data_IF_364853301168
#
_entry.id   IF_364853301168
#
_cell.length_a   1.000
_cell.length_b   1.000
_cell.length_c   1.000
_cell.angle_alpha   90.00
_cell.angle_beta   90.00
_cell.angle_gamma   90.00
#
_symmetry.space_group_name_H-M   'P 1'
#
loop_
_entity.id
_entity.type
_entity.pdbx_description
1 polymer ?
#
# COMPACT_ATOMS: atom_id res chain seq x y z
N UNK A 1 19.43 35.04 -24.79
CA UNK A 1 20.61 34.09 -24.70
C UNK A 1 20.68 33.19 -23.79
N UNK A 2 20.09 32.40 -24.61
CA UNK A 2 20.22 30.58 -25.16
C UNK A 2 20.80 30.05 -23.57
N UNK A 3 20.24 29.01 -23.09
CA UNK A 3 20.74 28.15 -23.31
C UNK A 3 19.02 26.67 -22.62
N UNK A 4 18.44 26.25 -23.76
CA UNK A 4 17.89 25.07 -23.99
C UNK A 4 18.82 24.02 -23.48
N UNK A 5 18.63 23.14 -22.26
CA UNK A 5 19.29 21.79 -22.47
C UNK A 5 17.97 20.73 -22.25
N UNK A 6 17.38 20.21 -22.98
CA UNK A 6 17.44 18.55 -23.60
C UNK A 6 17.14 17.91 -22.19
N UNK A 7 15.81 17.63 -22.11
CA UNK A 7 15.39 15.92 -21.66
C UNK A 7 15.46 15.22 -22.67
N UNK A 8 16.57 14.38 -22.83
CA UNK A 8 16.11 13.51 -24.29
C UNK A 8 15.66 12.19 -23.75
N UNK A 9 14.58 11.87 -23.96
CA UNK A 9 14.43 10.20 -24.34
C UNK A 9 14.42 9.46 -22.86
N UNK A 10 12.93 8.93 -22.49
CA UNK A 10 13.07 7.51 -21.89
C UNK A 10 11.40 7.31 -22.87
N UNK A 11 11.90 6.06 -23.45
CA UNK A 11 10.84 5.89 -24.07
C UNK A 11 9.59 4.76 -23.79
N UNK A 12 9.12 6.00 -23.03
CA UNK A 12 7.62 5.30 -21.93
C UNK A 12 6.18 5.34 -22.45
N UNK A 13 6.31 5.59 -24.00
CA UNK A 13 5.45 5.44 -24.43
C UNK A 13 4.59 4.58 -25.72
N UNK A 14 5.02 3.26 -25.00
CA UNK A 14 4.51 2.13 -26.43
C UNK A 14 3.54 1.08 -25.15
N UNK A 15 2.47 1.27 -24.57
CA UNK A 15 1.74 0.27 -24.84
C UNK A 15 0.50 0.28 -23.49
N UNK A 16 0.34 1.77 -22.71
CA UNK A 16 -0.73 2.13 -22.39
C UNK A 16 -1.53 3.02 -22.88
N UNK A 17 -2.56 2.15 -24.24
CA UNK A 17 -4.05 2.81 -24.89
C UNK A 17 -4.92 2.57 -23.88
N UNK A 18 -4.51 3.14 -22.51
CA UNK A 18 -5.73 3.02 -22.08
C UNK A 18 -6.92 3.89 -22.66
N UNK A 19 -8.26 3.31 -23.37
CA UNK A 19 -9.28 4.02 -23.77
C UNK A 19 -9.43 5.03 -22.97
N UNK A 20 -8.55 6.08 -23.24
CA UNK A 20 -9.49 7.33 -22.24
C UNK A 20 -10.64 7.70 -22.76
N UNK A 21 -11.75 7.43 -22.53
CA UNK A 21 -13.20 8.00 -22.70
C UNK A 21 -12.75 9.07 -22.86
N UNK A 22 -12.85 9.76 -23.80
CA UNK A 22 -13.08 11.09 -23.91
C UNK A 22 -13.55 12.01 -22.64
N UNK A 23 -12.82 13.21 -22.14
CA UNK A 23 -13.14 13.72 -20.63
C UNK A 23 -14.90 14.23 -20.73
N UNK A 24 -15.01 14.80 -22.05
CA UNK A 24 -16.50 15.19 -22.16
C UNK A 24 -17.53 13.94 -22.59
N UNK A 25 -17.04 12.30 -22.66
CA UNK A 25 -18.24 11.69 -21.64
C UNK A 25 -18.02 11.25 -19.82
N UNK A 26 -17.29 11.75 -19.71
CA UNK A 26 -17.73 11.19 -17.98
C UNK A 26 -18.94 12.53 -17.24
N UNK A 27 -19.51 11.94 -16.56
CA UNK A 27 -20.12 13.24 -15.30
C UNK A 27 -19.83 12.59 -14.22
N UNK A 28 -19.03 13.08 -13.64
CA UNK A 28 -18.36 12.44 -12.52
C UNK A 28 -19.76 13.09 -11.04
N UNK A 29 -19.60 12.76 -10.38
CA UNK A 29 -21.07 12.82 -9.22
C UNK A 29 -20.59 12.84 -7.62
N UNK A 30 -19.30 13.05 -7.70
CA UNK A 30 -18.21 13.12 -6.50
C UNK A 30 -18.81 14.78 -5.41
N UNK A 31 -19.41 15.47 -6.23
CA UNK A 31 -19.56 16.55 -5.01
C UNK A 31 -21.01 16.52 -5.11
N UNK A 32 -22.04 15.51 -5.38
CA UNK A 32 -23.10 15.51 -4.61
C UNK A 32 -23.33 14.19 -3.67
N UNK A 33 -22.32 13.51 -3.42
CA UNK A 33 -22.80 12.49 -2.36
C UNK A 33 -22.11 12.63 -1.24
N UNK A 34 -22.59 12.02 -0.47
CA UNK A 34 -22.84 12.64 1.17
C UNK A 34 -20.92 12.90 1.44
N UNK A 35 -20.62 13.47 2.15
CA UNK A 35 -19.54 13.92 2.46
C UNK A 35 -18.65 12.84 3.59
N UNK A 36 -16.90 12.97 2.75
CA UNK A 36 -16.40 12.42 3.74
C UNK A 36 -16.79 12.34 5.25
N UNK A 37 -16.71 13.44 5.91
CA UNK A 37 -16.94 14.00 7.21
C UNK A 37 -18.03 13.21 8.02
N UNK A 38 -19.45 13.73 6.97
CA UNK A 38 -20.48 13.16 7.37
C UNK A 38 -20.26 11.20 7.90
N UNK A 39 -19.58 10.95 6.79
CA UNK A 39 -19.32 9.46 7.06
C UNK A 39 -18.56 8.99 8.25
N UNK A 40 -17.38 9.76 8.21
CA UNK A 40 -16.79 9.78 9.27
C UNK A 40 -17.40 9.40 11.01
N UNK A 41 -17.79 10.86 11.21
CA UNK A 41 -19.04 10.98 11.69
C UNK A 41 -19.70 10.59 12.54
N UNK A 42 -20.56 9.24 11.62
CA UNK A 42 -21.36 8.33 11.50
C UNK A 42 -20.40 6.87 12.03
N UNK A 43 -19.67 6.97 11.47
CA UNK A 43 -18.87 5.66 11.62
C UNK A 43 -17.87 5.85 12.79
N UNK A 44 -17.93 7.13 13.40
CA UNK A 44 -16.98 7.59 14.80
C UNK A 44 -15.67 6.85 14.82
N UNK A 45 -15.15 7.41 13.74
CA UNK A 45 -13.98 7.23 12.74
C UNK A 45 -13.17 7.94 12.02
N UNK A 46 -11.92 8.66 12.27
CA UNK A 46 -11.38 9.16 11.16
C UNK A 46 -10.70 8.00 9.55
N UNK A 47 -11.16 7.97 8.86
CA UNK A 47 -10.64 7.08 7.66
C UNK A 47 -8.97 7.77 7.15
N UNK A 48 -8.28 6.38 7.12
CA UNK A 48 -7.05 6.47 6.71
C UNK A 48 -6.28 5.58 5.98
N UNK A 49 -5.25 5.52 5.17
CA UNK A 49 -4.73 4.51 4.45
C UNK A 49 -3.54 4.16 5.60
N UNK A 50 -3.18 2.85 6.06
CA UNK A 50 -1.48 2.53 6.86
C UNK A 50 -1.48 1.52 5.43
N UNK A 51 -0.34 2.05 4.88
CA UNK A 51 0.17 1.03 3.84
C UNK A 51 2.10 0.26 4.29
N UNK A 52 1.73 -1.02 4.64
CA UNK A 52 2.30 -2.05 5.29
C UNK A 52 3.29 -2.27 4.09
N UNK A 53 4.71 -2.30 3.99
CA UNK A 53 5.22 -2.37 2.89
C UNK A 53 6.89 -2.77 3.36
N UNK A 54 7.67 -3.40 2.38
CA UNK A 54 9.01 -4.54 2.82
C UNK A 54 8.97 -6.01 2.11
N UNK A 55 9.89 -6.78 2.55
CA UNK A 55 10.24 -8.18 1.90
C UNK A 55 9.59 -8.89 1.77
N UNK A 56 8.88 -9.91 1.00
CA UNK A 56 8.51 -11.06 1.09
C UNK A 56 9.24 -11.94 2.14
N UNK A 57 8.01 -12.46 3.17
CA UNK A 57 8.18 -12.91 4.27
C UNK A 57 8.57 -11.94 5.81
N UNK A 58 8.19 -10.62 5.78
CA UNK A 58 8.88 -9.69 6.17
C UNK A 58 8.05 -9.70 7.79
N UNK A 59 6.32 -10.03 7.55
CA UNK A 59 5.35 -9.96 8.25
C UNK A 59 4.48 -8.87 8.34
N UNK A 60 4.24 -8.68 6.75
CA UNK A 60 3.18 -7.54 6.79
C UNK A 60 1.73 -8.20 6.72
N UNK A 61 1.95 -9.43 6.10
CA UNK A 61 0.17 -9.78 6.10
C UNK A 61 0.53 -10.31 7.59
N UNK A 62 0.64 -10.77 8.15
CA UNK A 62 0.51 -11.20 9.96
C UNK A 62 -0.10 -9.92 10.58
N UNK A 63 0.71 -8.49 10.22
CA UNK A 63 0.73 -7.42 11.27
C UNK A 63 -1.00 -6.82 10.80
N UNK A 64 -0.81 -6.94 9.41
CA UNK A 64 -2.48 -6.41 8.81
C UNK A 64 -3.27 -7.20 9.23
N UNK A 65 -3.34 -8.32 9.14
CA UNK A 65 -4.93 -9.10 10.02
C UNK A 65 -4.82 -9.25 11.26
N UNK A 66 -3.43 -8.77 11.96
CA UNK A 66 -3.90 -8.72 13.68
C UNK A 66 -4.42 -7.58 14.21
N UNK A 67 -4.09 -6.72 13.05
CA UNK A 67 -4.44 -5.09 12.92
C UNK A 67 -6.00 -5.10 12.90
N UNK A 68 -6.29 -5.29 11.69
CA UNK A 68 -7.61 -5.57 11.35
C UNK A 68 -8.91 -6.17 12.40
N UNK A 69 -8.22 -7.15 12.99
CA UNK A 69 -8.74 -7.73 14.15
C UNK A 69 -9.12 -7.07 15.31
N UNK A 70 -8.03 -6.57 16.03
CA UNK A 70 -8.02 -5.36 17.00
C UNK A 70 -9.27 -4.28 17.00
N UNK A 71 -8.60 -3.41 15.68
CA UNK A 71 -9.50 -2.47 15.33
C UNK A 71 -11.28 -3.10 15.24
N UNK A 72 -11.48 -4.43 14.60
CA UNK A 72 -12.98 -5.09 14.87
C UNK A 72 -13.27 -5.26 15.99
N UNK A 73 -13.02 -5.88 17.14
CA UNK A 73 -12.90 -5.63 18.93
C UNK A 73 -13.07 -4.02 19.08
N UNK A 74 -12.42 -2.80 18.90
CA UNK A 74 -12.47 -1.70 19.01
C UNK A 74 -13.95 -1.47 18.33
N UNK A 75 -14.57 -2.10 17.85
CA UNK A 75 -15.80 -1.07 16.37
C UNK A 75 -15.31 -0.38 15.20
N UNK A 76 -14.03 -0.30 15.06
CA UNK A 76 -13.69 0.78 14.02
C UNK A 76 -13.97 -0.30 12.93
N UNK A 77 -14.37 0.19 11.62
CA UNK A 77 -14.26 -0.22 10.85
C UNK A 77 -13.48 0.19 9.81
N UNK A 78 -12.36 -1.22 9.40
CA UNK A 78 -11.30 -1.34 8.81
C UNK A 78 -11.33 -2.46 7.39
N UNK A 79 -11.04 -2.50 6.59
CA UNK A 79 -10.75 -3.73 5.45
C UNK A 79 -9.37 -3.89 5.08
N UNK A 80 -8.92 -4.62 4.73
CA UNK A 80 -7.42 -5.48 4.56
C UNK A 80 -7.59 -5.31 2.91
N UNK A 81 -6.23 -5.18 2.20
CA UNK A 81 -6.19 -5.07 0.89
C UNK A 81 -4.50 -5.78 0.83
N UNK A 82 -4.70 -6.94 0.51
CA UNK A 82 -3.48 -7.55 -0.04
C UNK A 82 -3.14 -8.10 -0.68
N UNK A 83 -1.66 -7.98 -1.62
CA UNK A 83 -1.39 -7.80 -2.67
C UNK A 83 -1.94 -9.31 -3.44
N UNK A 84 -1.58 -10.61 -2.56
CA UNK A 84 -2.16 -11.74 -3.30
C UNK A 84 -3.50 -11.91 -3.81
N UNK A 85 -4.05 -11.30 -2.38
CA UNK A 85 -6.17 -11.29 -2.83
C UNK A 85 -6.08 -10.14 -3.77
N UNK A 86 -5.72 -9.12 -3.89
CA UNK A 86 -6.55 -8.33 -5.06
C UNK A 86 -5.76 -9.03 -6.38
N UNK A 87 -4.37 -9.78 -6.63
CA UNK A 87 -4.08 -9.84 -8.09
C UNK A 87 -4.81 -11.87 -8.26
N UNK A 88 -5.32 -11.82 -6.71
CA UNK A 88 -6.58 -13.23 -7.58
C UNK A 88 -7.87 -12.69 -7.90
N UNK A 89 -8.35 -11.16 -7.69
CA UNK A 89 -9.82 -10.71 -7.88
C UNK A 89 -9.42 -9.38 -8.97
N UNK A 90 -9.53 -8.30 -8.87
CA UNK A 90 -9.07 -7.24 -9.15
C UNK A 90 -8.44 -6.80 -10.48
N UNK A 91 -6.62 -7.40 -10.00
CA UNK A 91 -5.71 -7.42 -10.68
C UNK A 91 -5.31 -8.91 -11.05
N UNK A 92 -6.32 -9.97 -11.54
CA UNK A 92 -6.35 -10.97 -12.23
C UNK A 92 -5.56 -11.56 -13.19
N UNK A 93 -5.67 -9.89 -13.90
CA UNK A 93 -5.11 -9.24 -16.08
C UNK A 93 -3.46 -9.44 -15.80
N UNK A 94 -3.32 -9.39 -14.41
CA UNK A 94 -1.64 -8.26 -14.11
C UNK A 94 -0.64 -9.71 -14.44
N UNK A 95 0.35 -9.71 -14.77
CA UNK A 95 1.38 -10.57 -13.97
C UNK A 95 2.44 -10.07 -13.31
N UNK A 96 3.98 -10.23 -13.32
CA UNK A 96 4.79 -9.46 -12.00
C UNK A 96 5.87 -8.88 -13.23
N UNK A 97 5.75 -8.59 -14.45
CA UNK A 97 6.61 -7.51 -14.73
C UNK A 97 6.59 -6.02 -14.10
N UNK A 98 7.30 -5.53 -14.08
CA UNK A 98 7.59 -4.04 -13.05
C UNK A 98 6.27 -2.98 -13.58
N UNK A 99 6.15 -3.46 -15.20
CA UNK A 99 4.36 -2.49 -15.68
C UNK A 99 3.35 -3.24 -14.74
N UNK A 100 3.22 -4.46 -14.70
CA UNK A 100 2.58 -4.99 -13.91
C UNK A 100 2.27 -4.94 -12.56
N UNK A 101 3.46 -5.01 -12.05
CA UNK A 101 3.24 -4.53 -10.57
C UNK A 101 2.69 -2.77 -10.45
N UNK A 102 3.52 -1.86 -11.52
CA UNK A 102 3.20 -0.50 -11.27
C UNK A 102 1.60 -0.66 -11.18
N UNK A 103 1.23 -1.31 -12.45
CA UNK A 103 -0.57 -0.69 -12.35
C UNK A 103 -1.56 -1.79 -11.28
N UNK A 104 -0.91 -2.76 -11.10
CA UNK A 104 -1.21 -3.18 -9.86
C UNK A 104 -1.53 -2.46 -8.52
N UNK A 105 0.08 -1.50 -8.29
CA UNK A 105 -0.30 -0.62 -6.93
C UNK A 105 -1.13 0.45 -7.34
N UNK A 106 -1.41 0.95 -8.72
CA UNK A 106 -2.38 2.19 -8.72
C UNK A 106 -3.61 1.50 -8.98
N UNK A 107 -4.27 0.84 -9.29
CA UNK A 107 -5.71 0.03 -8.82
C UNK A 107 -5.51 -0.04 -7.45
N UNK A 108 -5.08 -0.67 -6.65
CA UNK A 108 -4.92 -0.67 -5.22
C UNK A 108 -5.17 0.56 -4.38
N UNK A 109 -4.28 1.57 -4.66
CA UNK A 109 -4.26 3.02 -4.38
C UNK A 109 -5.32 3.59 -4.14
N UNK A 110 -6.08 3.25 -6.01
CA UNK A 110 -7.57 4.35 -6.59
C UNK A 110 -8.34 3.63 -5.45
N UNK A 111 -8.19 1.91 -5.10
CA UNK A 111 -9.34 1.37 -4.03
C UNK A 111 -9.50 1.70 -2.88
N UNK A 112 -7.99 1.85 -2.36
CA UNK A 112 -7.49 2.57 -1.00
C UNK A 112 -8.50 4.08 -0.86
N UNK A 113 -8.23 4.97 -1.98
CA UNK A 113 -8.88 6.53 -1.90
C UNK A 113 -10.09 6.85 -1.82
N UNK A 114 -10.93 5.23 -2.73
CA UNK A 114 -12.22 5.44 -2.60
C UNK A 114 -12.82 4.94 -1.52
N UNK A 115 -12.18 3.78 -0.46
CA UNK A 115 -12.34 3.51 0.75
C UNK A 115 -12.28 4.67 1.85
N UNK A 116 -11.16 5.41 2.16
CA UNK A 116 -10.56 6.48 2.63
C UNK A 116 -11.89 7.10 2.79
N UNK A 117 -11.91 7.78 1.54
CA UNK A 117 -12.97 8.99 1.15
C UNK A 117 -14.31 8.19 1.67
N UNK A 118 -14.78 7.50 1.92
CA UNK A 118 -15.94 6.40 2.62
C UNK A 118 -15.72 6.24 4.24
N UNK A 119 -14.45 7.08 4.68
CA UNK A 119 -14.39 7.05 6.46
C UNK A 119 -13.90 5.82 6.59
N UNK A 120 -13.38 4.78 5.51
CA UNK A 120 -12.65 3.39 6.43
C UNK A 120 -11.50 3.85 6.56
N UNK A 121 -10.64 2.74 7.67
CA UNK A 121 -9.47 2.27 7.63
C UNK A 121 -9.10 1.44 6.92
N UNK A 122 -8.23 1.72 6.21
CA UNK A 122 -7.37 1.20 4.84
C UNK A 122 -6.44 0.31 5.33
N UNK A 123 -5.85 -1.11 5.41
CA UNK A 123 -4.59 -1.19 5.44
C UNK A 123 -4.17 -2.02 4.23
N UNK A 124 -3.46 -1.76 3.69
CA UNK A 124 -2.21 -1.92 2.45
C UNK A 124 -1.04 -3.03 2.75
N UNK A 125 -1.40 -4.24 2.72
CA UNK A 125 -0.18 -5.09 2.91
C UNK A 125 0.31 -5.44 1.30
N UNK A 126 1.41 -4.68 0.57
CA UNK A 126 2.16 -4.86 -0.42
C UNK A 126 3.83 -5.00 -0.06
N UNK A 127 4.46 -5.27 -1.20
CA UNK A 127 6.06 -5.17 -0.80
C UNK A 127 6.35 -4.25 -1.62
N UNK A 128 5.93 -3.23 -2.66
CA UNK A 128 6.18 -1.70 -2.70
C UNK A 128 7.49 -1.34 -2.84
N UNK A 129 8.25 -2.33 -3.24
CA UNK A 129 9.94 -2.40 -3.46
C UNK A 129 10.57 -0.79 -3.70
N UNK A 130 10.35 -0.38 -4.86
CA UNK A 130 10.67 1.33 -5.10
C UNK A 130 10.55 2.56 -4.12
N UNK A 131 10.86 3.31 -4.11
CA UNK A 131 9.83 4.40 -3.38
C UNK A 131 9.01 5.50 -4.71
N UNK A 132 9.48 5.46 -5.98
CA UNK A 132 8.71 6.26 -6.87
C UNK A 132 7.27 5.02 -7.14
N UNK A 133 7.49 3.83 -6.19
CA UNK A 133 5.96 3.57 -6.26
C UNK A 133 5.40 3.78 -5.31
N UNK A 134 5.74 3.77 -3.96
CA UNK A 134 5.10 4.80 -2.50
C UNK A 134 5.18 5.96 -2.87
N UNK A 135 5.42 7.08 -4.08
CA UNK A 135 5.06 8.11 -4.24
C UNK A 135 3.84 8.37 -5.11
N UNK A 136 4.28 7.12 -5.81
CA UNK A 136 2.78 7.27 -6.49
C UNK A 136 1.52 6.78 -5.48
N UNK A 137 1.45 5.84 -4.92
CA UNK A 137 0.28 5.88 -4.09
C UNK A 137 -0.20 6.33 -3.32
N UNK A 138 0.81 7.31 -2.37
CA UNK A 138 0.69 8.71 -2.00
C UNK A 138 0.22 10.08 -2.51
N UNK A 139 0.65 9.84 -3.75
CA UNK A 139 0.16 11.14 -4.43
C UNK A 139 -1.46 10.48 -4.45
N UNK A 140 -1.75 9.51 -5.12
CA UNK A 140 -3.34 8.93 -5.39
C UNK A 140 -3.86 9.27 -4.48
N UNK A 141 -3.57 9.09 -3.30
CA UNK A 141 -4.69 8.85 -1.70
C UNK A 141 -4.76 10.17 -1.48
N UNK A 142 -3.39 10.68 -1.00
CA UNK A 142 -3.36 12.31 -0.75
C UNK A 142 -2.55 11.93 0.75
N UNK A 143 -1.97 13.38 0.47
CA UNK A 143 -0.58 12.83 1.70
C UNK A 143 -1.31 12.65 3.46
N UNK A 144 -2.30 13.35 3.10
CA UNK A 144 -2.99 13.77 4.28
C UNK A 144 -3.75 12.50 5.22
N UNK A 145 -3.77 11.65 4.19
CA UNK A 145 -4.10 10.12 4.38
C UNK A 145 -3.56 8.71 4.33
N UNK A 146 -2.22 9.03 3.90
CA UNK A 146 -1.27 8.07 3.61
C UNK A 146 -0.38 7.68 4.88
N UNK A 147 -0.33 6.70 5.63
CA UNK A 147 0.31 6.23 6.62
C UNK A 147 1.65 5.28 6.14
N UNK A 148 3.12 5.42 6.05
CA UNK A 148 3.57 4.75 5.33
C UNK A 148 4.25 3.80 6.58
N UNK A 149 4.40 2.35 6.55
CA UNK A 149 4.54 1.33 7.76
C UNK A 149 5.79 0.62 6.72
N UNK A 150 7.02 0.51 7.33
CA UNK A 150 7.85 -0.03 6.99
C UNK A 150 8.13 -1.46 7.77
N UNK A 151 7.55 -2.54 7.16
CA UNK A 151 7.99 -3.68 7.97
C UNK A 151 9.35 -3.99 7.98
N UNK A 152 10.14 -3.95 8.47
CA UNK A 152 11.48 -4.45 8.36
C UNK A 152 11.82 -5.94 8.55
N UNK A 153 12.81 -7.06 7.83
CA UNK A 153 13.11 -7.68 8.03
C UNK A 153 14.42 -7.62 6.95
N UNK A 154 15.33 -8.83 6.99
CA UNK A 154 16.88 -8.68 6.70
C UNK A 154 16.54 -9.60 5.40
N UNK A 155 17.14 -9.53 4.01
CA UNK A 155 16.96 -10.80 3.40
C UNK A 155 16.75 -12.34 3.68
N UNK A 156 17.87 -12.41 4.69
CA UNK A 156 18.06 -13.58 4.93
C UNK A 156 17.51 -13.94 5.86
N UNK A 157 16.91 -13.02 6.86
CA UNK A 157 15.87 -13.81 7.55
C UNK A 157 14.54 -13.62 7.19
N UNK A 158 14.09 -13.21 5.91
CA UNK A 158 13.15 -13.27 5.29
C UNK A 158 13.29 -14.86 4.39
N UNK A 159 14.46 -14.76 3.79
CA UNK A 159 14.52 -16.35 3.69
C UNK A 159 14.42 -18.01 4.45
N UNK A 160 14.98 -17.39 5.38
CA UNK A 160 14.94 -18.38 6.19
C UNK A 160 13.23 -18.72 6.65
N UNK A 161 12.77 -17.68 6.79
CA UNK A 161 11.00 -17.77 7.26
C UNK A 161 10.53 -18.56 5.96
N UNK A 162 10.71 -18.15 4.97
CA UNK A 162 9.87 -18.23 3.65
C UNK A 162 8.61 -19.24 3.54
N UNK A 163 7.69 -18.22 4.32
CA UNK A 163 6.46 -18.93 4.62
C UNK A 163 5.79 -19.40 3.25
N UNK A 164 5.97 -18.77 2.23
CA UNK A 164 5.31 -19.26 1.21
C UNK A 164 5.93 -20.24 0.15
N UNK A 165 7.20 -20.57 0.43
CA UNK A 165 8.10 -21.49 -0.26
C UNK A 165 8.96 -20.23 -1.32
N UNK A 166 8.58 -19.40 -1.44
CA UNK A 166 9.18 -18.33 -2.89
C UNK A 166 10.38 -18.45 -3.04
N UNK A 167 11.12 -18.17 -1.92
CA UNK A 167 12.25 -17.98 -1.65
C UNK A 167 13.25 -19.18 -2.54
N UNK A 168 13.19 -20.52 -2.03
CA UNK A 168 13.28 -21.23 -2.32
C UNK A 168 13.36 -21.84 -3.94
N UNK A 169 11.97 -20.90 -4.41
CA UNK A 169 11.57 -21.59 -5.75
C UNK A 169 12.42 -19.86 -6.75
N UNK A 170 12.70 -18.95 -6.10
CA UNK A 170 13.96 -18.43 -6.54
C UNK A 170 15.14 -18.66 -6.76
N UNK A 171 15.92 -19.46 -5.35
CA UNK A 171 17.11 -20.20 -6.03
C UNK A 171 16.93 -21.11 -6.69
N UNK A 172 15.99 -21.63 -7.24
CA UNK A 172 15.98 -22.82 -8.22
C UNK A 172 15.57 -21.90 -9.52
N UNK A 173 15.74 -20.62 -9.84
CA UNK A 173 15.47 -19.89 -10.93
C UNK A 173 13.91 -20.43 -11.53
N UNK A 174 13.09 -20.59 -10.85
CA UNK A 174 11.67 -20.66 -11.11
C UNK A 174 10.84 -19.73 -10.98
N UNK A 175 11.45 -18.42 -10.29
CA UNK A 175 11.08 -16.89 -10.32
C UNK A 175 12.39 -16.10 -11.09
N UNK A 176 12.07 -15.51 -12.34
CA UNK A 176 13.04 -14.35 -12.71
C UNK A 176 12.96 -13.24 -11.95
N UNK A 177 11.93 -12.53 -11.50
CA UNK A 177 11.99 -11.37 -11.24
C UNK A 177 11.99 -11.38 -9.63
N UNK A 178 12.56 -12.04 -8.33
CA UNK A 178 12.86 -11.84 -7.10
C UNK A 178 12.87 -10.42 -6.42
N UNK A 179 11.76 -9.88 -6.12
CA UNK A 179 12.77 -8.52 -4.88
C UNK A 179 13.40 -9.14 -3.77
N UNK A 180 14.41 -7.85 -3.79
CA UNK A 180 15.75 -8.31 -2.77
C UNK A 180 16.60 -9.36 -3.39
N UNK A 181 16.57 -10.44 -4.37
CA UNK A 181 17.23 -10.69 -5.15
C UNK A 181 17.96 -10.47 -6.40
N UNK A 182 17.18 -10.50 -7.50
CA UNK A 182 16.92 -10.54 -9.17
C UNK A 182 15.83 -8.78 -9.16
N UNK A 183 15.74 -7.86 -8.33
CA UNK A 183 15.04 -7.05 -8.11
C UNK A 183 15.62 -5.69 -6.99
N UNK A 184 15.64 -4.79 -7.12
CA UNK A 184 15.93 -3.78 -5.67
C UNK A 184 15.09 -3.99 -4.94
N UNK A 185 15.49 -3.72 -3.88
CA UNK A 185 14.23 -3.06 -2.32
C UNK A 185 14.61 -1.99 -2.35
N UNK A 186 14.30 -0.99 -1.97
CA UNK A 186 14.75 0.38 -1.60
C UNK A 186 13.79 0.92 -0.62
N UNK A 187 15.05 0.67 0.73
CA UNK A 187 14.50 1.17 2.32
C UNK A 187 14.05 2.61 1.93
N UNK A 188 12.58 2.65 3.37
CA UNK A 188 12.86 4.43 3.29
C UNK A 188 13.33 5.12 4.02
N UNK A 189 13.51 6.06 3.59
CA UNK A 189 14.51 7.48 4.74
C UNK A 189 13.51 7.82 5.99
N UNK A 190 12.28 7.76 6.00
CA UNK A 190 11.96 8.31 6.69
C UNK A 190 10.29 8.19 6.97
N UNK A 191 9.79 6.97 7.07
CA UNK A 191 8.77 6.61 6.98
C UNK A 191 7.95 7.10 8.35
N UNK A 192 6.38 6.86 8.11
CA UNK A 192 5.76 7.39 9.24
C UNK A 192 5.50 6.25 10.22
N UNK A 193 6.01 4.84 10.23
CA UNK A 193 6.55 3.82 11.49
C UNK A 193 7.17 2.94 10.79
N UNK A 194 8.31 2.62 11.62
CA UNK A 194 9.06 1.20 11.25
C UNK A 194 8.96 0.50 12.33
N UNK A 195 8.45 -0.75 11.74
CA UNK A 195 8.96 -2.31 12.84
C UNK A 195 9.48 -3.03 12.35
N UNK A 196 10.57 -3.15 12.90
CA UNK A 196 11.72 -4.12 13.33
C UNK A 196 10.83 -5.94 13.56
N UNK A 197 10.55 -6.51 13.04
CA UNK A 197 10.53 -8.10 13.32
C UNK A 197 11.44 -8.61 13.08
N UNK A 198 12.75 -8.40 13.46
CA UNK A 198 14.07 -9.40 13.53
C UNK A 198 14.22 -8.99 15.09
N UNK A 199 13.65 -7.76 15.86
CA UNK A 199 14.04 -7.12 17.09
C UNK A 199 12.44 -6.87 18.27
N UNK A 200 11.29 -7.06 17.50
CA UNK A 200 10.63 -7.34 17.91
C UNK A 200 9.47 -8.56 17.63
N UNK A 201 8.90 -9.09 19.22
CA UNK A 201 8.20 -10.07 19.14
C UNK A 201 6.95 -9.68 18.28
N UNK A 202 6.23 -10.97 17.50
CA UNK A 202 4.81 -10.61 17.01
C UNK A 202 3.66 -9.14 18.12
N UNK A 203 3.45 -9.95 19.20
CA UNK A 203 2.83 -9.42 19.97
C UNK A 203 3.32 -7.70 20.01
N UNK A 204 4.93 -7.42 20.22
CA UNK A 204 5.46 -6.06 20.31
C UNK A 204 4.82 -5.25 19.12
N UNK A 205 5.20 -5.89 17.96
CA UNK A 205 5.41 -5.12 16.60
C UNK A 205 3.86 -4.85 16.53
N UNK A 206 2.58 -5.89 16.76
CA UNK A 206 1.32 -5.54 16.37
C UNK A 206 0.85 -4.44 17.69
N UNK A 207 0.89 -4.46 18.68
CA UNK A 207 0.66 -3.70 19.91
C UNK A 207 1.03 -2.19 19.34
N UNK A 208 2.66 -1.74 19.01
CA UNK A 208 2.68 -0.43 18.64
C UNK A 208 2.27 -0.21 17.37
N UNK A 209 2.05 -0.98 16.06
CA UNK A 209 1.17 -0.75 15.24
C UNK A 209 -0.19 -0.34 15.71
N UNK A 210 -0.98 -0.55 16.11
CA UNK A 210 -1.98 -0.39 16.80
C UNK A 210 -2.09 0.83 17.51
N UNK A 211 -1.29 1.04 18.40
CA UNK A 211 -1.36 2.28 19.27
C UNK A 211 -1.23 3.65 18.36
N UNK A 212 -0.44 3.15 17.43
CA UNK A 212 0.05 4.40 15.99
C UNK A 212 -1.06 4.48 15.09
N UNK A 213 -1.94 3.23 15.12
CA UNK A 213 -3.08 3.92 14.01
C UNK A 213 -4.10 4.15 14.79
N UNK A 214 -4.39 3.44 15.97
CA UNK A 214 -5.27 4.60 16.87
C UNK A 214 -5.47 5.91 17.22
N UNK A 215 -4.33 6.62 17.91
CA UNK A 215 -3.33 8.16 17.45
C UNK A 215 -4.48 8.61 16.17
N UNK A 216 -4.54 7.89 15.33
CA UNK A 216 -4.60 8.50 13.87
C UNK A 216 -6.08 8.51 13.09
N UNK A 217 -6.70 7.22 13.68
CA UNK A 217 -8.09 7.15 13.58
C UNK A 217 -9.22 7.87 14.46
N UNK A 218 -9.04 8.22 15.66
CA UNK A 218 -9.52 8.49 16.93
C UNK A 218 -10.44 9.93 16.89
N UNK A 219 -11.44 9.83 17.25
CA UNK A 219 -12.49 11.03 16.84
C UNK A 219 -11.98 12.19 17.44
N UNK A 220 -11.00 12.68 18.03
CA UNK A 220 -10.96 13.85 18.64
C UNK A 220 -9.77 14.41 17.14
N UNK A 221 -9.99 13.61 16.02
CA UNK A 221 -9.20 14.44 15.42
C UNK A 221 -10.14 14.40 14.07
N UNK A 222 -11.54 14.63 14.28
CA UNK A 222 -12.76 14.65 13.68
C UNK A 222 -13.15 16.19 13.31
N UNK A 223 -12.53 16.81 14.20
CA UNK A 223 -13.19 18.52 15.00
C UNK A 223 -12.07 19.71 14.38
N UNK A 224 -12.00 19.53 13.09
CA UNK A 224 -10.66 20.48 13.19
C UNK A 224 -11.51 21.14 11.55
#
# INVERSE_FOLDING_TARGET
MFSLLLFSHFPYHKRFKFLQMPAENLHPTSSRLVSRVDKENLLGQRGGVFWLFGLSGSGKSTLAIELERELLKRRFSSIVLDGDNLRSTISKDLGFSEEDRAENLRRASELARILVDNGSVVIVSFITPLQRFRDQAKAIIGEENYFEVYVHASFETCRERDVKGLYAKADKGEIESFTGKHSPFEPPEKPWLAIDTEKETPDESSARLLESVLDEISPSQISG
#
